data_IF_698036975010
#
_entry.id   IF_698036975010
#
_cell.length_a   1.000
_cell.length_b   1.000
_cell.length_c   1.000
_cell.angle_alpha   90.00
_cell.angle_beta   90.00
_cell.angle_gamma   90.00
#
_symmetry.space_group_name_H-M   'P 1'
#
loop_
_entity.id
_entity.type
_entity.pdbx_description
1 polymer ?
#
# COMPACT_ATOMS: atom_id res chain seq x y z
N UNK A 1 0.22 -16.23 12.69
CA UNK A 1 -0.55 -15.80 11.72
C UNK A 1 -1.13 -14.45 10.97
N UNK A 2 -1.43 -13.89 11.75
CA UNK A 2 -1.70 -12.55 11.23
C UNK A 2 -0.46 -11.67 11.10
N UNK A 3 0.80 -11.94 11.02
CA UNK A 3 2.22 -11.52 10.14
C UNK A 3 2.12 -11.65 9.28
N UNK A 4 1.70 -13.21 8.79
CA UNK A 4 2.09 -14.08 7.57
C UNK A 4 0.66 -13.21 6.55
N UNK A 5 -0.64 -12.96 7.17
CA UNK A 5 -1.15 -12.35 6.34
C UNK A 5 -0.77 -10.91 5.93
N UNK A 6 -0.63 -10.30 6.55
CA UNK A 6 -0.27 -8.82 6.80
C UNK A 6 0.71 -8.55 5.55
N UNK A 7 2.06 -9.71 5.63
CA UNK A 7 3.56 -9.62 4.52
C UNK A 7 2.37 -9.92 3.21
N UNK A 8 1.63 -10.55 3.00
CA UNK A 8 1.06 -11.32 1.97
C UNK A 8 0.23 -10.08 1.33
N UNK A 9 0.96 -8.78 0.56
CA UNK A 9 -0.33 -7.97 0.03
C UNK A 9 -1.79 -8.79 -0.68
N UNK A 10 -1.61 -9.48 -1.44
CA UNK A 10 -2.71 -10.38 -2.40
C UNK A 10 -3.85 -10.72 -0.89
N UNK A 11 -3.44 -12.13 -0.37
CA UNK A 11 -3.89 -11.83 1.21
C UNK A 11 -4.79 -11.09 1.70
N UNK A 12 -4.14 -9.98 2.43
CA UNK A 12 -4.56 -8.73 3.18
C UNK A 12 -5.30 -8.07 2.45
N UNK A 13 -4.96 -7.87 1.03
CA UNK A 13 -6.64 -6.87 0.27
C UNK A 13 -7.66 -7.63 0.55
N UNK A 14 -7.80 -9.08 0.17
CA UNK A 14 -8.53 -10.06 0.48
C UNK A 14 -9.43 -9.80 1.57
N UNK A 15 -8.78 -9.46 2.43
CA UNK A 15 -9.44 -9.22 3.96
C UNK A 15 -9.74 -8.02 4.02
N UNK A 16 -8.87 -6.92 3.77
CA UNK A 16 -9.99 -5.63 3.88
C UNK A 16 -10.96 -5.81 2.45
N UNK A 17 -10.87 -5.67 1.70
CA UNK A 17 -11.74 -6.21 0.82
C UNK A 17 -13.69 -6.22 1.22
N UNK A 18 -13.23 -7.36 1.88
CA UNK A 18 -14.43 -8.90 2.77
C UNK A 18 -15.05 -8.19 3.18
N UNK A 19 -14.02 -6.76 4.27
CA UNK A 19 -14.69 -6.39 5.22
C UNK A 19 -15.39 -5.08 5.24
N UNK A 20 -15.15 -4.48 3.82
CA UNK A 20 -15.32 -2.84 3.62
C UNK A 20 -14.55 -2.18 3.81
N UNK A 21 -13.07 -2.00 3.86
CA UNK A 21 -12.16 -1.65 3.45
C UNK A 21 -11.79 -1.65 2.13
N UNK A 22 -11.79 -0.25 1.66
CA UNK A 22 -10.95 -0.16 0.43
C UNK A 22 -9.77 -0.34 0.13
N UNK A 23 -9.41 -0.91 -1.01
CA UNK A 23 -8.20 -0.75 -1.40
C UNK A 23 -8.01 -0.66 -3.07
N UNK A 24 -6.73 -0.55 -3.56
CA UNK A 24 -6.77 -0.12 -4.86
C UNK A 24 -6.99 -1.77 -5.94
N UNK A 25 -7.85 -1.24 -6.52
CA UNK A 25 -8.37 -2.63 -7.50
C UNK A 25 -6.65 -3.30 -7.88
N UNK A 26 -6.97 -4.77 -8.15
CA UNK A 26 -5.74 -5.44 -8.58
C UNK A 26 -5.78 -6.78 -8.47
N UNK A 27 -5.26 -7.41 -9.34
CA UNK A 27 -4.56 -8.77 -9.48
C UNK A 27 -3.46 -9.43 -9.13
N UNK A 28 -3.36 -10.47 -8.80
CA UNK A 28 -2.27 -11.28 -8.03
C UNK A 28 -1.55 -12.19 -9.63
N UNK A 29 -0.42 -12.30 -9.89
CA UNK A 29 0.42 -12.91 -11.03
C UNK A 29 1.38 -13.80 -10.59
N UNK A 30 1.39 -15.07 -11.01
CA UNK A 30 2.51 -15.67 -10.36
C UNK A 30 3.56 -16.07 -11.82
N UNK A 31 4.69 -16.81 -11.84
CA UNK A 31 5.15 -16.92 -13.14
C UNK A 31 4.20 -17.91 -14.31
N UNK A 32 3.60 -19.19 -13.52
CA UNK A 32 2.88 -19.70 -14.06
C UNK A 32 1.22 -18.79 -15.12
N UNK A 33 0.99 -17.97 -14.14
CA UNK A 33 0.32 -17.46 -14.73
C UNK A 33 0.09 -16.52 -15.57
N UNK A 34 1.89 -15.95 -15.43
CA UNK A 34 2.01 -14.36 -16.72
C UNK A 34 1.32 -14.16 -17.60
N UNK A 35 1.23 -13.00 -18.06
CA UNK A 35 0.88 -12.53 -18.78
C UNK A 35 1.50 -11.09 -19.12
N UNK A 36 2.38 -11.19 -20.32
CA UNK A 36 2.70 -9.78 -20.42
C UNK A 36 2.66 -8.79 -21.69
N UNK A 37 0.82 -9.17 -22.03
CA UNK A 37 -0.02 -7.71 -22.57
C UNK A 37 -0.78 -7.18 -21.26
N UNK A 38 -0.26 -6.14 -21.07
CA UNK A 38 -1.34 -5.44 -20.00
C UNK A 38 -2.96 -5.40 -20.72
N UNK A 39 -2.90 -5.32 -21.48
CA UNK A 39 -4.25 -4.94 -22.70
C UNK A 39 -5.67 -6.45 -22.12
N UNK A 40 -4.78 -7.40 -21.45
CA UNK A 40 -5.41 -8.68 -21.42
C UNK A 40 -6.01 -9.06 -20.28
N UNK A 41 -5.25 -7.79 -19.62
CA UNK A 41 -5.62 -7.90 -18.10
C UNK A 41 -6.98 -7.11 -17.20
N UNK A 42 -7.61 -6.97 -16.43
CA UNK A 42 -9.06 -6.49 -16.30
C UNK A 42 -7.82 -5.37 -15.10
N UNK A 43 -7.33 -4.54 -15.90
CA UNK A 43 -6.60 -3.26 -15.16
C UNK A 43 -6.93 -2.21 -16.11
N UNK A 44 -6.72 -1.07 -15.82
CA UNK A 44 -6.52 0.38 -16.55
C UNK A 44 -4.76 0.71 -16.26
N UNK A 45 -3.95 1.35 -17.06
CA UNK A 45 -3.09 2.51 -16.83
C UNK A 45 -3.04 3.65 -16.30
N UNK A 46 -2.50 4.28 -15.26
CA UNK A 46 -1.31 3.67 -15.08
C UNK A 46 -1.49 2.79 -13.86
N UNK A 47 -0.49 1.72 -13.57
CA UNK A 47 -0.69 0.19 -13.10
C UNK A 47 0.48 0.28 -12.00
N UNK A 48 0.66 0.06 -10.90
CA UNK A 48 1.93 -0.48 -9.75
C UNK A 48 1.93 -2.04 -9.86
N UNK A 49 3.08 -2.75 -10.27
CA UNK A 49 3.65 -3.60 -10.57
C UNK A 49 4.73 -4.14 -8.60
N UNK A 50 4.16 -4.89 -8.14
CA UNK A 50 4.95 -4.91 -7.07
C UNK A 50 5.32 -6.55 -6.80
N UNK A 51 6.40 -6.88 -5.72
CA UNK A 51 6.24 -8.11 -5.47
C UNK A 51 5.32 -8.69 -4.32
N UNK A 52 4.65 -9.77 -3.83
CA UNK A 52 3.44 -9.90 -3.01
C UNK A 52 3.64 -9.62 -1.71
N UNK A 53 5.20 -10.03 -1.36
CA UNK A 53 5.28 -10.33 0.19
C UNK A 53 6.61 -9.06 0.10
N UNK A 54 7.26 -8.43 -0.67
CA UNK A 54 8.47 -7.42 -0.59
C UNK A 54 7.68 -6.10 -0.07
N UNK A 55 8.72 -5.80 0.74
CA UNK A 55 8.64 -4.65 1.49
C UNK A 55 9.52 -3.30 1.24
N UNK A 56 9.78 -2.33 1.94
CA UNK A 56 10.33 -0.85 1.37
C UNK A 56 10.24 -0.66 -0.03
N UNK A 57 9.52 -0.73 -0.87
CA UNK A 57 9.50 -0.55 -2.40
C UNK A 57 10.41 -1.09 -3.08
N UNK A 58 10.64 -2.10 -2.98
CA UNK A 58 11.62 -2.94 -3.43
C UNK A 58 11.46 -3.72 -4.51
N UNK A 59 11.34 -3.71 -6.00
CA UNK A 59 10.78 -4.36 -6.95
C UNK A 59 9.46 -3.52 -7.30
N UNK A 60 8.92 -2.50 -7.03
CA UNK A 60 7.72 -1.60 -7.36
C UNK A 60 8.31 -0.57 -8.44
N UNK A 61 7.22 -1.17 -9.12
CA UNK A 61 7.31 -0.17 -10.61
C UNK A 61 5.90 0.58 -10.85
N UNK A 62 5.76 1.36 -11.24
CA UNK A 62 4.52 2.55 -11.84
C UNK A 62 4.78 2.43 -13.44
N UNK A 63 3.84 1.26 -13.93
CA UNK A 63 3.81 1.22 -15.46
C UNK A 63 3.00 2.60 -16.27
N UNK A 64 3.14 3.74 -16.90
CA UNK A 64 2.62 4.33 -17.93
C UNK A 64 1.84 4.03 -18.31
N UNK A 65 2.90 3.21 -19.45
CA UNK A 65 2.12 2.50 -20.67
C UNK A 65 2.64 1.21 -20.97
N UNK A 66 1.66 0.44 -21.79
CA UNK A 66 2.01 -0.67 -22.01
C UNK A 66 3.04 -1.07 -22.63
N UNK A 67 3.89 -0.63 -23.02
CA UNK A 67 5.79 -1.16 -23.53
C UNK A 67 6.45 -1.32 -22.09
N UNK A 68 6.22 -0.39 -20.99
CA UNK A 68 6.92 -0.80 -19.69
C UNK A 68 6.38 -1.94 -18.95
N UNK A 69 5.45 -2.49 -19.74
CA UNK A 69 4.74 -4.03 -18.81
C UNK A 69 5.92 -4.62 -18.13
N UNK A 70 6.16 -5.31 -19.28
CA UNK A 70 6.91 -6.59 -19.48
C UNK A 70 8.20 -6.27 -18.71
N UNK A 71 8.96 -4.86 -19.09
CA UNK A 71 10.07 -4.89 -18.36
C UNK A 71 9.66 -4.32 -16.70
N UNK A 72 8.73 -4.18 -15.82
CA UNK A 72 8.45 -3.98 -14.32
C UNK A 72 8.04 -5.55 -14.26
N UNK A 73 7.20 -6.05 -15.00
CA UNK A 73 7.36 -7.99 -14.09
C UNK A 73 8.52 -8.29 -14.38
N UNK A 74 9.55 -8.51 -15.33
CA UNK A 74 11.10 -8.97 -15.23
C UNK A 74 11.89 -8.48 -14.41
N UNK A 75 11.39 -7.23 -13.59
CA UNK A 75 12.04 -6.60 -12.78
C UNK A 75 11.94 -7.32 -11.18
N UNK A 76 10.24 -7.14 -10.80
CA UNK A 76 9.64 -7.49 -9.91
C UNK A 76 10.16 -9.11 -9.59
N UNK A 77 9.70 -10.23 -10.82
CA UNK A 77 9.95 -11.45 -10.45
C UNK A 77 11.21 -11.81 -10.60
N UNK A 78 12.54 -10.99 -10.32
CA UNK A 78 13.37 -10.80 -9.61
C UNK A 78 13.95 -11.47 -8.28
N UNK A 79 12.64 -10.62 -7.60
CA UNK A 79 12.54 -10.71 -5.63
C UNK A 79 11.80 -11.73 -5.64
N UNK A 80 10.53 -12.41 -5.95
CA UNK A 80 9.37 -12.55 -6.07
C UNK A 80 8.89 -13.65 -7.17
N UNK A 81 8.31 -14.93 -6.61
CA UNK A 81 7.29 -15.80 -7.72
C UNK A 81 5.88 -15.74 -8.08
N UNK A 82 5.21 -14.52 -6.69
CA UNK A 82 4.27 -13.93 -6.45
C UNK A 82 4.24 -12.29 -6.60
N UNK A 83 3.25 -11.96 -7.52
CA UNK A 83 3.31 -10.69 -8.20
C UNK A 83 1.81 -10.03 -7.57
N UNK A 84 1.48 -8.17 -7.59
CA UNK A 84 0.35 -8.21 -7.20
C UNK A 84 0.46 -7.26 -8.17
N UNK A 85 -0.68 -6.71 -8.99
CA UNK A 85 -0.54 -5.53 -10.15
C UNK A 85 -1.82 -4.85 -9.79
N UNK A 86 -1.69 -3.79 -9.49
CA UNK A 86 -3.24 -3.04 -8.87
C UNK A 86 -3.01 -1.80 -9.93
N UNK A 87 -3.97 -0.50 -9.59
CA UNK A 87 -4.42 0.53 -10.49
C UNK A 87 -3.49 1.25 -9.76
N UNK A 88 -3.00 2.53 -10.47
CA UNK A 88 -2.16 3.41 -9.68
C UNK A 88 -3.27 4.37 -9.35
N UNK A 89 -2.96 4.76 -7.92
CA UNK A 89 -4.32 5.54 -6.98
C UNK A 89 -3.14 7.08 -7.10
N UNK A 90 -3.44 8.16 -7.28
CA UNK A 90 -2.91 9.01 -7.53
C UNK A 90 -3.05 10.03 -6.28
N UNK A 91 -2.47 10.28 -5.22
CA UNK A 91 -2.73 11.14 -3.79
C UNK A 91 -1.75 11.44 -2.99
N UNK A 92 -2.28 12.12 -1.65
CA UNK A 92 -1.15 11.96 -0.45
C UNK A 92 -1.54 10.71 0.12
N UNK A 93 -0.48 10.26 0.93
CA UNK A 93 0.24 9.31 1.36
C UNK A 93 -0.06 9.19 3.05
N UNK A 94 -0.39 8.62 3.80
CA UNK A 94 -0.85 8.57 4.96
C UNK A 94 -0.63 7.38 5.82
N UNK A 95 0.10 7.56 6.74
CA UNK A 95 0.19 5.97 8.15
C UNK A 95 -0.67 6.68 9.01
N UNK A 96 -1.27 5.17 9.83
CA UNK A 96 -2.08 5.38 10.53
C UNK A 96 -1.57 4.09 11.95
N UNK A 97 -1.01 4.53 12.95
CA UNK A 97 -0.80 3.52 14.46
C UNK A 97 -1.75 3.20 14.80
N UNK A 98 -1.73 1.82 15.15
CA UNK A 98 -3.08 1.23 16.34
C UNK A 98 -2.27 0.42 17.38
N UNK A 99 -2.73 1.25 18.41
CA UNK A 99 -2.13 0.41 19.47
C UNK A 99 -3.73 -0.22 20.16
N UNK A 100 -3.40 -1.52 20.84
CA UNK A 100 -4.50 -2.25 21.40
C UNK A 100 -6.58 -1.70 21.30
N UNK A 101 -6.40 -1.96 19.96
CA UNK A 101 -7.54 -1.78 18.54
C UNK A 101 -7.50 -0.26 18.89
N UNK A 102 -6.92 0.71 18.97
CA UNK A 102 -7.17 2.52 18.93
C UNK A 102 -6.48 2.89 18.20
N UNK A 103 -6.55 3.99 17.16
CA UNK A 103 -5.95 4.71 16.37
C UNK A 103 -5.54 5.72 17.20
N UNK A 104 -4.42 6.15 16.49
CA UNK A 104 -3.23 7.24 16.69
C UNK A 104 -3.49 8.42 16.09
N UNK A 105 -3.23 9.87 16.03
CA UNK A 105 -2.80 10.57 15.33
C UNK A 105 -2.20 10.04 14.12
N UNK A 106 -2.78 10.31 12.65
CA UNK A 106 -2.67 10.29 11.78
C UNK A 106 -1.65 10.90 11.34
N UNK A 107 -0.23 10.37 10.62
CA UNK A 107 0.74 11.12 9.86
C UNK A 107 0.53 10.90 8.43
N UNK A 108 0.91 12.36 7.69
CA UNK A 108 0.80 12.80 6.23
C UNK A 108 2.30 12.29 6.15
N UNK A 109 2.84 11.78 5.16
CA UNK A 109 3.91 11.87 4.14
C UNK A 109 4.24 12.30 2.96
N UNK A 110 4.32 13.12 2.95
CA UNK A 110 4.72 13.59 1.80
C UNK A 110 6.38 14.08 1.54
N UNK A 111 6.56 13.29 0.02
CA UNK A 111 7.70 13.22 -0.15
C UNK A 111 8.51 14.71 -1.02
N UNK A 112 9.54 15.46 -0.58
CA UNK A 112 9.80 16.76 -1.37
C UNK A 112 10.07 16.48 -2.65
N UNK A 113 10.13 15.47 -3.72
CA UNK A 113 10.33 15.19 -4.66
C UNK A 113 10.12 13.65 -5.34
N UNK A 114 9.25 13.78 -6.00
CA UNK A 114 8.82 12.51 -7.19
C UNK A 114 8.21 11.42 -5.96
N UNK A 115 7.97 9.77 -6.60
CA UNK A 115 7.23 8.94 -5.80
C UNK A 115 7.84 8.56 -4.72
N UNK A 116 7.01 8.10 -3.46
CA UNK A 116 7.20 7.28 -2.17
C UNK A 116 9.06 6.48 -2.15
N UNK A 117 9.39 6.61 -2.94
CA UNK A 117 10.10 4.84 -3.52
C UNK A 117 11.32 4.89 -2.32
N UNK A 118 12.27 3.75 -2.68
CA UNK A 118 13.37 3.19 -1.35
C UNK A 118 13.94 4.62 -1.10
N UNK A 119 14.45 5.22 -1.98
CA UNK A 119 15.47 6.10 -1.76
C UNK A 119 15.31 7.37 -1.07
N UNK A 120 13.42 7.55 -1.12
CA UNK A 120 12.91 8.32 -0.17
C UNK A 120 12.84 8.50 1.14
N UNK A 121 12.11 6.80 1.25
CA UNK A 121 11.78 6.12 2.14
C UNK A 121 13.28 6.31 3.29
N UNK A 122 14.27 5.81 2.92
CA UNK A 122 15.72 5.86 4.05
C UNK A 122 16.82 7.25 3.85
N UNK A 123 16.11 8.16 2.95
CA UNK A 123 17.28 9.16 3.11
C UNK A 123 16.75 10.41 3.68
N UNK A 124 17.58 10.72 5.18
CA UNK A 124 17.14 11.81 5.79
C UNK A 124 16.99 13.05 5.06
N UNK A 125 15.51 13.81 5.29
CA UNK A 125 15.20 14.89 4.82
C UNK A 125 14.60 14.82 3.68
N UNK A 126 14.40 13.77 2.77
CA UNK A 126 13.43 13.17 1.52
C UNK A 126 12.33 13.12 1.52
N UNK A 127 11.73 13.45 2.67
CA UNK A 127 10.48 13.38 3.22
C UNK A 127 9.78 14.64 4.01
N UNK A 128 8.48 15.05 4.22
CA UNK A 128 8.09 15.95 4.86
C UNK A 128 6.82 15.25 5.79
N UNK A 129 7.18 15.21 7.57
CA UNK A 129 6.10 14.33 7.86
C UNK A 129 4.86 15.14 8.69
N UNK A 130 4.18 15.02 8.40
CA UNK A 130 3.23 15.83 9.47
C UNK A 130 2.20 14.97 10.20
N UNK A 131 2.07 15.32 11.85
CA UNK A 131 1.30 14.63 13.02
C UNK A 131 1.07 16.33 13.74
N UNK A 132 -0.16 16.08 14.12
CA UNK A 132 -1.26 15.36 13.00
C UNK A 132 -1.40 15.30 12.10
N UNK A 133 -1.79 14.67 10.92
CA UNK A 133 -2.36 15.24 9.16
C UNK A 133 -3.33 16.15 9.15
N UNK A 134 -3.64 17.60 8.55
CA UNK A 134 -4.04 18.17 8.25
C UNK A 134 -5.40 17.61 7.40
N UNK A 135 -6.66 17.38 7.81
CA UNK A 135 -7.49 16.60 7.04
C UNK A 135 -8.76 17.36 7.80
N UNK A 136 -10.02 17.36 7.15
CA UNK A 136 -11.39 17.44 7.90
C UNK A 136 -11.58 16.11 8.23
N UNK A 137 -12.20 16.69 9.63
CA UNK A 137 -12.71 15.86 10.92
C UNK A 137 -13.33 14.43 10.60
N UNK A 138 -13.82 14.77 9.45
CA UNK A 138 -14.53 12.94 9.04
C UNK A 138 -13.87 12.33 8.23
N UNK A 139 -13.16 12.85 7.25
CA UNK A 139 -11.61 12.12 6.57
C UNK A 139 -11.07 11.11 7.76
N UNK A 140 -10.57 12.25 8.97
CA UNK A 140 -9.61 11.88 9.86
C UNK A 140 -10.34 10.78 10.54
N UNK A 141 -11.23 10.57 11.00
CA UNK A 141 -12.30 9.61 11.81
C UNK A 141 -12.55 8.43 10.65
N UNK A 142 -12.74 9.16 9.55
CA UNK A 142 -12.88 7.44 8.56
C UNK A 142 -11.66 6.43 8.47
N UNK A 143 -10.66 7.06 8.19
CA UNK A 143 -9.44 6.44 8.02
C UNK A 143 -8.65 5.86 9.45
N UNK A 144 -9.12 6.69 10.12
CA UNK A 144 -8.66 6.10 11.69
C UNK A 144 -9.71 4.84 11.98
N UNK A 145 -10.92 5.13 11.64
CA UNK A 145 -11.68 3.52 11.26
C UNK A 145 -11.30 2.45 10.76
N UNK A 146 -11.15 2.88 9.55
CA UNK A 146 -10.52 1.95 8.26
C UNK A 146 -9.41 1.12 9.06
N UNK A 147 -8.31 1.80 9.55
CA UNK A 147 -6.93 1.40 10.55
C UNK A 147 -6.87 0.36 11.49
N UNK A 148 -8.29 0.82 12.08
CA UNK A 148 -8.71 0.30 13.58
C UNK A 148 -9.41 -1.08 13.28
N UNK A 149 -9.89 -0.91 11.71
CA UNK A 149 -11.21 -2.62 11.42
C UNK A 149 -10.12 -3.34 10.35
N UNK A 150 -8.77 -2.60 10.09
CA UNK A 150 -7.52 -3.42 9.38
C UNK A 150 -7.10 -4.27 10.23
N UNK A 151 -6.72 -3.52 11.80
CA UNK A 151 -6.07 -4.05 12.44
C UNK A 151 -6.92 -5.59 13.33
N UNK A 152 -7.95 -5.14 13.72
CA UNK A 152 -8.86 -6.22 13.54
C UNK A 152 -9.07 -7.30 12.57
N UNK A 153 -9.39 -7.30 11.89
CA UNK A 153 -9.92 -8.55 10.30
C UNK A 153 -8.73 -9.11 10.42
N UNK A 154 -7.42 -8.73 10.42
CA UNK A 154 -5.89 -9.43 10.45
C UNK A 154 -5.76 -9.76 11.43
N UNK A 155 -6.20 -9.61 12.71
CA UNK A 155 -6.22 -10.13 13.93
C UNK A 155 -4.72 -9.41 14.71
N UNK A 156 -4.39 -8.06 14.85
CA UNK A 156 -3.30 -7.19 15.17
C UNK A 156 -3.94 -6.71 16.36
N UNK A 157 -3.27 -7.37 17.70
CA UNK A 157 -4.54 -6.78 18.76
C UNK A 157 -3.01 -5.91 19.46
N UNK A 158 -1.92 -6.21 19.46
CA UNK A 158 -1.03 -4.96 20.18
C UNK A 158 -0.53 -3.92 19.90
N UNK A 159 -0.41 -4.04 18.79
CA UNK A 159 -0.08 -2.36 17.58
C UNK A 159 0.13 -2.89 16.27
N UNK A 160 -0.17 -2.19 15.14
CA UNK A 160 0.14 -2.31 14.13
C UNK A 160 0.55 -0.41 13.03
N UNK A 161 0.59 -0.60 11.88
CA UNK A 161 0.61 0.01 11.21
C UNK A 161 0.25 0.55 9.74
N UNK A 162 -1.32 0.68 9.52
CA UNK A 162 -1.51 0.94 8.32
C UNK A 162 -1.42 2.02 7.54
N UNK A 163 -0.97 1.53 5.76
CA UNK A 163 -0.33 3.03 5.18
C UNK A 163 -1.73 3.02 4.10
N UNK A 164 -2.19 3.98 4.09
CA UNK A 164 -3.35 4.49 2.87
C UNK A 164 -2.89 5.57 2.08
N UNK A 165 -3.78 5.92 0.82
CA UNK A 165 -3.66 7.06 -0.14
C UNK A 165 -5.34 7.37 0.14
N UNK A 166 -5.18 8.52 -0.17
CA UNK A 166 -6.33 9.50 -0.47
C UNK A 166 -6.00 10.75 -1.67
N UNK A 167 -7.12 10.45 -2.56
CA UNK A 167 -7.43 11.00 -3.71
C UNK A 167 -7.55 12.43 -3.60
N UNK A 168 -7.62 13.37 -4.55
CA UNK A 168 -8.79 14.37 -4.72
C UNK A 168 -9.96 14.29 -5.01
N UNK A 169 -10.96 13.50 -4.82
CA UNK A 169 -12.13 13.04 -3.81
C UNK A 169 -12.20 12.61 -2.86
N UNK A 170 -11.24 12.43 -1.88
CA UNK A 170 -11.04 11.68 -0.57
C UNK A 170 -11.83 10.41 -0.96
N UNK A 171 -11.31 9.89 -1.61
CA UNK A 171 -11.15 7.95 -1.66
C UNK A 171 -10.25 7.86 -1.22
N UNK A 172 -10.51 6.99 -0.26
CA UNK A 172 -9.24 6.26 0.94
C UNK A 172 -8.91 5.05 0.85
N UNK A 173 -7.81 4.53 0.07
CA UNK A 173 -7.12 3.29 0.08
C UNK A 173 -6.24 2.74 0.63
N UNK A 174 -6.91 1.83 1.51
CA UNK A 174 -5.95 0.80 2.81
C UNK A 174 -4.30 -0.09 1.42
N UNK A 175 -3.58 0.54 1.52
CA UNK A 175 -2.05 -0.35 0.65
C UNK A 175 -1.71 -1.51 1.56
N UNK A 176 -1.32 -1.67 2.87
CA UNK A 176 -0.77 -2.41 3.58
C UNK A 176 -0.66 -2.00 5.08
N UNK A 177 -0.68 -3.44 6.10
CA UNK A 177 -0.71 -3.83 6.97
C UNK A 177 0.51 -3.82 7.84
N UNK A 178 1.25 -3.04 8.47
CA UNK A 178 2.63 -3.30 8.91
C UNK A 178 2.43 -4.07 10.53
N UNK A 179 3.12 -5.03 11.23
CA UNK A 179 2.61 -5.72 12.21
C UNK A 179 4.10 -5.52 13.07
N UNK A 180 5.51 -5.16 12.34
CA UNK A 180 6.42 -4.45 13.26
C UNK A 180 6.71 -3.12 12.72
N UNK A 181 6.41 -2.37 12.28
CA UNK A 181 6.80 -1.09 11.45
C UNK A 181 7.98 -0.49 12.19
N UNK A 182 8.75 -0.12 11.48
CA UNK A 182 9.80 0.41 11.96
C UNK A 182 9.81 2.26 12.54
N UNK A 183 10.50 1.79 13.42
CA UNK A 183 10.38 2.68 14.93
C UNK A 183 11.90 3.39 14.76
N UNK A 184 11.87 4.37 13.46
CA UNK A 184 13.50 4.67 13.43
C UNK A 184 13.50 6.35 13.27
N UNK A 185 14.71 6.97 13.90
CA UNK A 185 13.72 8.89 14.24
C UNK A 185 13.89 9.47 12.53
#
# INVERSE_FOLDING_TARGET
LSSAIAMNKETSKQFFLANGIPAPKGISMTRDTREDDVTKLDLTLPCVVKPCCGGSSIGVTIVRNADEFKAALDDAFKWEDELVIEEYVEGREFSVGVIEGKALPIIEIAPIAGFYDYKNKYKAGSTVETCPAELPDEVTKQMQHYAEEVAKVIGLDTYSRSDFLLNDKNEMFCLEANTLPGMTP
#
